data_IF_775385059121
#
_entry.id   IF_775385059121
#
_cell.length_a   1.000
_cell.length_b   1.000
_cell.length_c   1.000
_cell.angle_alpha   90.00
_cell.angle_beta   90.00
_cell.angle_gamma   90.00
#
_symmetry.space_group_name_H-M   'P 1'
#
loop_
_entity.id
_entity.type
_entity.pdbx_description
1 polymer ?
#
# COMPACT_ATOMS: atom_id res chain seq x y z
N UNK A 1 26.15 -22.57 -8.47
CA UNK A 1 26.59 -23.38 -7.81
C UNK A 1 28.35 -23.38 -7.60
N UNK A 2 29.45 -23.92 -8.43
CA UNK A 2 30.22 -24.21 -8.22
C UNK A 2 31.24 -22.54 -7.77
N UNK A 3 30.52 -21.46 -8.71
CA UNK A 3 31.09 -20.08 -8.65
C UNK A 3 30.62 -19.83 -6.87
N UNK A 4 29.82 -19.74 -6.52
CA UNK A 4 29.34 -19.69 -4.93
C UNK A 4 30.20 -20.29 -4.01
N UNK A 5 29.90 -21.95 -4.26
CA UNK A 5 30.26 -22.87 -2.79
C UNK A 5 31.52 -24.10 -3.90
N UNK A 6 32.65 -23.16 -3.61
CA UNK A 6 33.72 -23.38 -4.14
C UNK A 6 34.28 -24.79 -3.43
N UNK A 7 34.42 -25.34 -2.30
CA UNK A 7 34.91 -26.15 -1.61
C UNK A 7 33.93 -27.44 -0.74
N UNK A 8 32.58 -26.93 -0.98
CA UNK A 8 31.68 -27.87 -0.21
C UNK A 8 31.84 -28.08 1.11
N UNK A 9 32.75 -27.17 1.71
CA UNK A 9 32.55 -27.08 3.14
C UNK A 9 31.59 -26.20 3.82
N UNK A 10 30.56 -27.01 4.75
CA UNK A 10 29.42 -26.62 5.04
C UNK A 10 29.67 -25.52 6.30
N UNK A 11 31.13 -25.97 7.17
CA UNK A 11 30.93 -24.67 7.98
C UNK A 11 31.52 -23.57 7.63
N UNK A 12 32.68 -23.60 6.64
CA UNK A 12 33.02 -22.23 6.34
C UNK A 12 31.75 -21.56 5.30
N UNK A 13 30.26 -21.93 4.80
CA UNK A 13 29.63 -21.39 4.14
C UNK A 13 28.52 -21.16 5.05
N UNK A 14 28.12 -21.57 6.34
CA UNK A 14 27.36 -21.10 7.97
C UNK A 14 28.32 -19.82 8.20
N UNK A 15 29.88 -19.81 8.04
CA UNK A 15 30.58 -18.68 9.25
C UNK A 15 30.50 -17.21 7.60
N UNK A 16 30.35 -17.98 6.80
CA UNK A 16 30.16 -16.68 5.76
C UNK A 16 28.38 -16.10 5.88
N UNK A 17 27.64 -16.85 5.98
CA UNK A 17 26.29 -16.59 5.53
C UNK A 17 26.15 -15.60 7.47
N UNK A 18 26.84 -16.44 8.11
CA UNK A 18 26.49 -15.74 9.41
C UNK A 18 27.20 -14.19 9.87
N UNK A 19 28.46 -14.03 8.85
CA UNK A 19 29.08 -12.79 9.05
C UNK A 19 28.44 -11.37 8.03
N UNK A 20 27.79 -12.08 6.86
CA UNK A 20 27.04 -11.13 5.71
C UNK A 20 25.56 -10.74 6.79
N UNK A 21 25.05 -11.50 7.56
CA UNK A 21 23.61 -11.28 8.30
C UNK A 21 24.31 -10.24 9.74
N UNK A 22 25.29 -10.38 10.26
CA UNK A 22 25.91 -9.75 11.43
C UNK A 22 26.47 -8.24 10.69
N UNK A 23 26.62 -8.22 9.19
CA UNK A 23 27.41 -7.06 9.06
C UNK A 23 25.55 -6.34 8.62
N UNK A 24 24.80 -6.86 8.06
CA UNK A 24 23.18 -6.39 7.66
C UNK A 24 22.97 -6.41 9.02
N UNK A 25 22.51 -6.76 9.67
CA UNK A 25 21.52 -6.16 11.28
C UNK A 25 22.49 -5.59 12.38
N UNK A 26 23.62 -5.13 11.93
CA UNK A 26 24.91 -4.43 12.96
C UNK A 26 24.82 -3.20 11.99
N UNK A 27 24.07 -2.59 10.78
CA UNK A 27 23.99 -1.37 10.64
C UNK A 27 22.34 -0.61 12.08
N UNK A 28 22.05 -1.17 12.24
CA UNK A 28 21.57 -0.78 13.42
C UNK A 28 22.49 -1.36 15.13
N UNK A 29 22.21 -0.43 15.95
CA UNK A 29 23.06 -0.87 17.10
C UNK A 29 22.30 -0.64 18.57
N UNK A 30 21.79 -1.46 19.29
CA UNK A 30 20.89 -1.03 20.06
C UNK A 30 21.63 -1.47 21.44
N UNK A 31 21.72 -0.44 22.31
CA UNK A 31 21.91 -0.53 23.36
C UNK A 31 21.16 -0.16 24.89
N UNK A 32 21.43 -0.97 25.83
CA UNK A 32 20.22 -0.25 27.13
C UNK A 32 19.21 -0.75 27.36
N UNK A 33 19.11 -1.76 26.41
CA UNK A 33 17.73 -3.05 26.58
C UNK A 33 17.99 -4.27 27.30
N UNK A 34 17.38 -5.30 28.01
CA UNK A 34 17.66 -6.53 28.15
C UNK A 34 17.66 -7.32 27.24
N UNK A 35 18.56 -8.61 27.02
CA UNK A 35 18.55 -9.90 25.81
C UNK A 35 17.27 -9.89 25.41
N UNK A 36 16.15 -10.58 25.84
CA UNK A 36 14.99 -11.03 25.50
C UNK A 36 14.47 -9.71 24.12
N UNK A 37 14.55 -8.35 24.63
CA UNK A 37 14.01 -7.61 24.03
C UNK A 37 15.27 -6.90 22.66
N UNK A 38 16.22 -6.86 22.87
CA UNK A 38 17.41 -7.05 21.95
C UNK A 38 17.29 -8.28 21.05
N UNK A 39 16.89 -9.50 21.50
CA UNK A 39 16.53 -10.77 20.36
C UNK A 39 15.23 -10.34 19.62
N UNK A 40 14.36 -9.99 20.31
CA UNK A 40 12.75 -9.03 19.66
C UNK A 40 13.33 -8.85 18.66
N UNK A 41 14.10 -7.65 18.39
CA UNK A 41 14.22 -6.22 17.84
C UNK A 41 15.24 -7.06 16.89
N UNK A 42 15.90 -7.55 16.42
CA UNK A 42 16.94 -8.43 16.21
C UNK A 42 16.39 -8.98 15.11
N UNK A 43 15.32 -9.71 15.89
CA UNK A 43 14.80 -10.71 14.54
C UNK A 43 13.47 -10.20 14.30
N UNK A 44 12.98 -9.03 14.60
CA UNK A 44 11.82 -8.08 13.83
C UNK A 44 12.93 -7.48 12.60
N UNK A 45 14.21 -7.15 12.65
CA UNK A 45 14.87 -6.59 11.81
C UNK A 45 14.98 -7.68 10.79
N UNK A 46 15.87 -8.70 10.83
CA UNK A 46 15.68 -9.91 10.05
C UNK A 46 14.69 -10.13 9.39
N UNK A 47 13.31 -9.78 9.79
CA UNK A 47 12.36 -10.09 9.01
C UNK A 47 12.19 -8.95 7.86
N UNK A 48 12.32 -7.69 8.25
CA UNK A 48 12.49 -6.93 7.28
C UNK A 48 13.15 -7.07 6.11
N UNK A 49 13.96 -7.90 6.00
CA UNK A 49 14.85 -8.57 4.55
C UNK A 49 14.14 -9.59 4.05
N UNK A 50 13.07 -10.67 4.75
CA UNK A 50 12.55 -11.51 3.91
C UNK A 50 11.61 -11.43 2.33
N UNK A 51 11.14 -10.29 2.53
CA UNK A 51 10.71 -9.49 1.20
C UNK A 51 11.39 -8.21 1.00
N UNK A 52 11.39 -7.92 0.00
CA UNK A 52 11.16 -8.47 -1.43
C UNK A 52 12.51 -9.59 -1.96
N UNK A 53 12.46 -10.29 -2.89
CA UNK A 53 13.14 -11.09 -3.45
C UNK A 53 13.92 -10.71 -4.87
N UNK A 54 15.62 -10.77 -4.83
CA UNK A 54 16.53 -10.46 -5.76
C UNK A 54 16.53 -11.44 -6.56
N UNK A 55 15.84 -11.13 -7.73
CA UNK A 55 15.84 -12.55 -9.41
C UNK A 55 17.36 -12.51 -9.85
N UNK A 56 18.02 -11.68 -9.97
CA UNK A 56 19.18 -11.07 -11.12
C UNK A 56 20.10 -12.31 -10.69
N UNK A 57 20.59 -12.61 -11.67
CA UNK A 57 22.00 -13.12 -12.01
C UNK A 57 22.38 -12.84 -13.33
N UNK A 58 23.83 -12.48 -13.25
CA UNK A 58 25.05 -12.37 -14.23
C UNK A 58 23.95 -11.31 -15.12
N UNK A 59 23.40 -9.98 -14.32
CA UNK A 59 22.79 -9.19 -15.18
C UNK A 59 21.45 -9.52 -15.88
N UNK A 60 20.97 -10.56 -15.76
CA UNK A 60 19.74 -10.98 -16.40
C UNK A 60 18.83 -11.69 -14.98
N UNK A 61 17.73 -11.08 -15.29
CA UNK A 61 16.62 -12.01 -14.25
C UNK A 61 14.92 -12.49 -15.30
N UNK A 62 14.47 -13.23 -14.93
CA UNK A 62 13.64 -13.73 -15.52
C UNK A 62 12.15 -12.73 -14.86
N UNK A 63 11.32 -12.45 -15.61
CA UNK A 63 10.08 -11.48 -15.33
C UNK A 63 8.71 -12.17 -15.69
N UNK A 64 7.86 -12.80 -14.22
CA UNK A 64 6.73 -13.29 -14.21
C UNK A 64 5.89 -11.89 -14.91
N UNK A 65 5.52 -10.94 -15.18
CA UNK A 65 4.80 -10.19 -16.16
C UNK A 65 4.51 -9.85 -17.16
N UNK A 66 5.92 -10.36 -17.75
CA UNK A 66 5.70 -10.36 -19.93
C UNK A 66 6.46 -11.53 -20.05
N UNK A 67 6.74 -12.85 -19.22
CA UNK A 67 6.52 -14.25 -19.21
C UNK A 67 8.31 -14.28 -20.34
N UNK A 68 9.34 -13.04 -19.53
CA UNK A 68 10.27 -12.85 -20.33
C UNK A 68 11.76 -13.00 -19.52
N UNK A 69 12.91 -13.14 -19.99
CA UNK A 69 14.37 -12.71 -19.73
C UNK A 69 14.47 -11.53 -20.57
N UNK A 70 15.20 -10.51 -19.55
CA UNK A 70 15.63 -9.23 -19.39
C UNK A 70 17.06 -9.68 -19.07
N UNK A 71 17.68 -8.36 -19.46
CA UNK A 71 19.39 -8.01 -18.94
C UNK A 71 19.05 -6.60 -18.45
N UNK A 72 19.48 -6.39 -17.16
CA UNK A 72 19.59 -4.85 -16.98
C UNK A 72 20.71 -5.31 -15.55
N UNK A 73 21.66 -4.00 -15.60
CA UNK A 73 22.42 -3.52 -14.67
C UNK A 73 22.07 -3.22 -13.46
N UNK A 74 20.68 -3.01 -13.14
CA UNK A 74 20.13 -2.82 -12.05
C UNK A 74 19.38 -4.09 -11.33
N UNK A 75 19.65 -4.94 -10.26
CA UNK A 75 19.05 -5.66 -9.37
C UNK A 75 17.30 -5.66 -9.87
N UNK A 76 17.08 -6.45 -10.13
CA UNK A 76 15.68 -6.76 -10.24
C UNK A 76 15.13 -7.38 -8.42
N UNK A 77 13.86 -6.40 -8.48
CA UNK A 77 13.14 -7.47 -7.25
C UNK A 77 11.80 -7.17 -7.59
N UNK A 78 11.26 -8.58 -6.73
CA UNK A 78 10.14 -9.03 -6.57
C UNK A 78 9.41 -9.44 -5.31
N UNK A 79 8.20 -9.92 -5.18
CA UNK A 79 7.29 -10.62 -4.23
C UNK A 79 7.25 -9.41 -3.41
N UNK A 80 6.30 -8.45 -3.24
CA UNK A 80 6.50 -7.28 -2.35
C UNK A 80 5.01 -6.92 -1.77
N UNK A 81 4.25 -6.66 -0.56
CA UNK A 81 2.86 -7.31 -0.40
C UNK A 81 2.66 -5.22 -0.20
N UNK A 82 2.58 -4.52 -1.27
CA UNK A 82 2.95 -2.96 -1.09
C UNK A 82 1.62 -2.48 -0.26
N UNK A 83 0.90 -3.20 0.32
CA UNK A 83 -0.14 -2.55 1.14
C UNK A 83 0.07 -2.59 2.62
N UNK A 84 1.16 -3.29 2.81
CA UNK A 84 1.25 -4.37 3.93
C UNK A 84 3.18 -3.09 4.31
N UNK A 85 3.83 -3.20 3.24
CA UNK A 85 4.89 -2.72 3.92
C UNK A 85 5.60 -1.27 3.01
N UNK A 86 4.25 -0.66 2.57
CA UNK A 86 4.64 1.17 2.61
C UNK A 86 4.55 1.93 3.00
N UNK A 87 4.27 1.34 4.62
CA UNK A 87 3.95 2.07 5.92
C UNK A 87 5.40 2.45 6.86
N UNK A 88 6.30 1.19 6.61
CA UNK A 88 7.17 0.62 7.43
C UNK A 88 7.90 0.39 6.83
N UNK A 89 7.94 -0.96 6.36
CA UNK A 89 9.46 -2.03 5.55
C UNK A 89 10.31 -0.84 4.89
N UNK A 90 9.45 0.02 3.47
CA UNK A 90 10.15 1.22 3.03
C UNK A 90 10.81 2.10 3.26
N UNK A 91 10.11 2.66 4.51
CA UNK A 91 10.27 4.11 4.65
C UNK A 91 11.35 3.77 5.62
N UNK A 92 12.21 2.41 6.30
CA UNK A 92 13.10 1.91 6.88
C UNK A 92 14.09 1.62 6.06
N UNK A 93 14.20 1.07 4.73
CA UNK A 93 14.97 0.30 3.78
C UNK A 93 15.56 2.21 2.96
N UNK A 94 14.79 3.15 3.15
CA UNK A 94 15.30 4.66 2.99
C UNK A 94 16.37 5.31 3.56
N UNK A 95 16.64 4.60 4.64
CA UNK A 95 17.03 5.08 5.90
C UNK A 95 18.95 3.82 5.66
N UNK A 96 18.63 2.58 5.69
CA UNK A 96 19.15 1.62 6.19
C UNK A 96 19.95 1.12 4.89
N UNK A 97 19.25 0.94 3.71
CA UNK A 97 19.65 0.70 2.17
C UNK A 97 18.99 1.45 1.40
N UNK A 98 19.59 2.52 1.29
CA UNK A 98 19.23 3.53 0.25
C UNK A 98 19.59 3.14 -1.26
N UNK A 99 20.15 2.13 -1.63
CA UNK A 99 20.43 1.77 -2.90
C UNK A 99 19.47 0.45 -2.97
N UNK A 100 19.29 -0.02 -2.56
CA UNK A 100 18.37 -0.84 -2.71
C UNK A 100 16.68 -0.77 -2.57
N UNK A 101 16.93 0.21 -1.92
CA UNK A 101 15.19 0.31 -1.54
C UNK A 101 15.14 1.63 -3.44
N UNK A 102 16.31 1.87 -3.93
CA UNK A 102 15.97 2.83 -5.53
C UNK A 102 15.99 1.34 -6.51
N UNK A 103 16.70 -0.03 -6.28
CA UNK A 103 16.80 -0.51 -6.97
C UNK A 103 15.02 -1.33 -6.99
N UNK A 104 14.60 -1.55 -5.30
CA UNK A 104 12.93 -1.82 -5.85
C UNK A 104 11.91 -1.20 -6.66
N UNK A 105 12.41 0.50 -6.06
CA UNK A 105 11.41 0.45 -7.27
C UNK A 105 11.63 0.61 -8.60
N UNK A 106 12.35 0.98 -8.60
CA UNK A 106 13.17 0.37 -10.03
C UNK A 106 12.74 -0.49 -10.94
N UNK A 107 12.24 -1.86 -9.83
CA UNK A 107 11.94 -3.00 -9.76
C UNK A 107 10.46 -3.00 -10.02
N UNK A 108 9.77 -1.93 -9.38
CA UNK A 108 8.54 -1.55 -9.59
C UNK A 108 7.89 -0.88 -11.11
N UNK A 109 8.73 0.01 -11.49
CA UNK A 109 8.57 0.79 -12.78
C UNK A 109 8.71 -0.21 -13.75
N UNK A 110 9.98 -1.11 -13.40
CA UNK A 110 10.11 -2.15 -14.94
C UNK A 110 8.66 -2.94 -14.91
N UNK A 111 8.32 -3.74 -13.55
CA UNK A 111 6.95 -4.64 -13.69
C UNK A 111 5.58 -4.02 -14.56
N UNK A 112 5.89 -2.81 -14.63
CA UNK A 112 4.40 -1.60 -14.57
C UNK A 112 4.54 -1.84 -16.53
N UNK A 113 6.36 -1.50 -17.05
CA UNK A 113 6.54 -1.67 -18.48
C UNK A 113 6.26 -2.78 -18.61
N UNK A 114 6.72 -3.62 -18.31
CA UNK A 114 6.52 -5.48 -19.06
C UNK A 114 4.90 -5.69 -18.62
N UNK A 115 4.14 -5.11 -17.85
CA UNK A 115 2.28 -5.23 -17.69
C UNK A 115 1.87 -4.48 -19.27
N UNK A 116 1.07 -5.49 -19.59
CA UNK A 116 -0.22 -4.51 -21.43
C UNK A 116 -0.60 -2.92 -20.62
N UNK A 117 -0.88 -2.78 -19.48
CA UNK A 117 -1.27 -1.55 -19.57
C UNK A 117 -0.26 -0.20 -18.46
N UNK A 118 0.76 -0.59 -18.62
CA UNK A 118 2.09 0.12 -17.70
C UNK A 118 1.13 0.73 -16.23
N UNK A 119 0.43 -0.30 -15.77
CA UNK A 119 -0.31 0.29 -14.39
C UNK A 119 0.60 -0.48 -13.43
N UNK A 120 1.63 0.63 -12.47
CA UNK A 120 2.05 0.50 -10.91
C UNK A 120 1.38 -0.76 -10.35
N UNK A 121 2.25 -1.91 -10.51
CA UNK A 121 2.00 -3.09 -9.48
C UNK A 121 1.64 -2.38 -8.17
N UNK A 122 0.34 -3.40 -8.06
CA UNK A 122 -0.38 -3.58 -6.44
C UNK A 122 -0.09 -4.02 -5.15
N UNK A 123 0.30 -5.73 -6.04
CA UNK A 123 0.94 -6.23 -5.12
C UNK A 123 1.67 -7.82 -5.70
N UNK A 124 2.79 -7.14 -6.35
CA UNK A 124 3.88 -7.97 -7.14
C UNK A 124 4.17 -9.21 -6.03
N UNK A 125 3.68 -10.63 -6.83
CA UNK A 125 4.71 -11.79 -6.51
C UNK A 125 5.60 -12.39 -7.42
N UNK A 126 6.11 -13.48 -7.17
CA UNK A 126 7.00 -13.95 -8.02
C UNK A 126 6.45 -14.66 -9.42
N UNK A 127 4.83 -14.99 -9.26
CA UNK A 127 3.80 -15.18 -10.38
C UNK A 127 3.28 -14.21 -11.44
N UNK A 128 4.01 -12.99 -10.65
CA UNK A 128 3.30 -11.80 -11.33
C UNK A 128 2.42 -10.65 -10.46
N UNK A 129 1.50 -9.97 -11.00
CA UNK A 129 0.94 -8.49 -9.84
C UNK A 129 -0.30 -9.77 -9.69
N UNK A 130 -0.76 -10.13 -8.53
CA UNK A 130 -1.82 -11.15 -8.13
C UNK A 130 -3.10 -9.71 -7.84
N UNK A 131 -2.64 -8.61 -7.47
CA UNK A 131 -3.65 -7.44 -7.52
C UNK A 131 -4.15 -7.46 -6.20
N UNK A 132 -3.92 -8.20 -5.31
CA UNK A 132 -4.55 -8.21 -3.98
C UNK A 132 -4.59 -6.69 -3.05
N UNK A 133 -5.62 -6.78 -2.00
CA UNK A 133 -5.66 -5.82 -1.29
C UNK A 133 -6.38 -4.46 -2.13
N UNK A 134 -6.75 -3.59 -1.80
CA UNK A 134 -6.81 -2.28 -2.41
C UNK A 134 -6.27 -1.47 -2.56
N UNK A 135 -6.27 -0.24 -3.19
CA UNK A 135 -5.63 1.09 -3.02
C UNK A 135 -4.71 0.97 -4.24
N UNK A 136 -3.57 1.69 -4.62
CA UNK A 136 -2.44 1.89 -5.43
C UNK A 136 -1.31 2.06 -4.74
N UNK A 137 -1.18 1.85 -3.51
CA UNK A 137 0.01 2.30 -2.55
C UNK A 137 1.69 2.48 -3.00
N UNK A 138 1.84 1.74 -4.09
CA UNK A 138 3.31 2.19 -4.52
C UNK A 138 3.65 3.50 -4.70
N UNK A 139 2.56 4.13 -5.50
CA UNK A 139 2.61 5.55 -5.52
C UNK A 139 3.38 6.15 -4.08
N UNK A 140 2.69 6.14 -2.83
CA UNK A 140 3.47 6.54 -1.79
C UNK A 140 4.82 5.99 -1.62
N UNK A 141 5.13 4.74 -1.88
CA UNK A 141 6.65 3.84 -1.68
C UNK A 141 7.60 5.03 -2.62
N UNK A 142 7.23 5.52 -4.21
CA UNK A 142 7.92 6.04 -4.82
C UNK A 142 8.28 7.77 -4.53
N UNK A 143 6.88 8.52 -3.52
CA UNK A 143 7.19 9.83 -3.53
C UNK A 143 8.32 9.95 -1.98
N UNK A 144 7.77 9.14 -0.89
CA UNK A 144 8.10 8.73 0.16
C UNK A 144 9.77 8.94 -0.11
N UNK A 145 9.98 7.58 -0.56
CA UNK A 145 11.63 7.90 -1.17
C UNK A 145 12.31 9.00 -1.75
N UNK A 146 11.54 9.37 -2.83
CA UNK A 146 11.70 10.51 -3.57
C UNK A 146 12.08 11.82 -2.36
N UNK A 147 10.85 12.11 -1.78
CA UNK A 147 11.09 13.26 -0.48
C UNK A 147 12.50 13.29 0.25
N UNK A 148 12.76 11.72 0.58
CA UNK A 148 14.18 11.56 1.40
C UNK A 148 15.28 11.45 0.95
N UNK A 149 15.36 12.15 0.03
CA UNK A 149 16.24 11.59 -1.13
C UNK A 149 16.65 10.76 -2.14
N UNK A 150 16.30 9.81 -2.31
CA UNK A 150 16.26 9.19 -3.05
C UNK A 150 15.87 9.19 -4.61
N UNK A 151 17.45 8.93 -5.73
CA UNK A 151 17.40 9.44 -7.06
C UNK A 151 17.43 8.58 -7.59
N UNK A 152 17.91 7.44 -7.96
CA UNK A 152 18.76 6.44 -8.75
C UNK A 152 17.29 5.50 -9.27
N UNK A 153 16.38 6.16 -9.64
CA UNK A 153 14.84 5.71 -9.99
C UNK A 153 14.21 6.73 -12.02
N UNK A 154 13.49 6.24 -12.35
CA UNK A 154 13.27 7.00 -12.91
C UNK A 154 11.66 7.60 -12.49
N UNK A 155 11.53 8.81 -11.96
CA UNK A 155 10.58 9.26 -11.38
C UNK A 155 9.38 9.67 -12.61
N UNK A 156 9.83 9.67 -13.67
CA UNK A 156 8.86 9.94 -14.84
C UNK A 156 7.67 9.12 -15.07
N UNK A 157 8.97 7.72 -15.26
CA UNK A 157 7.80 6.83 -15.58
C UNK A 157 6.91 6.12 -14.17
N UNK A 158 7.71 6.56 -13.57
CA UNK A 158 7.23 5.61 -11.95
C UNK A 158 5.53 6.97 -12.14
N UNK A 159 5.72 8.11 -12.39
CA UNK A 159 4.30 8.66 -12.21
C UNK A 159 3.43 8.47 -13.37
N UNK A 160 3.90 8.24 -14.19
CA UNK A 160 2.69 7.85 -15.74
C UNK A 160 1.97 6.43 -15.05
N UNK A 161 2.67 5.33 -14.63
CA UNK A 161 2.24 4.08 -14.00
C UNK A 161 1.69 4.26 -12.91
N UNK A 162 2.19 4.91 -12.14
CA UNK A 162 0.98 5.14 -10.87
C UNK A 162 -0.10 6.08 -11.46
N UNK A 163 -0.25 7.29 -12.07
CA UNK A 163 -1.03 7.38 -12.81
C UNK A 163 -1.90 7.00 -13.67
N UNK A 164 -1.98 6.40 -14.49
CA UNK A 164 -2.48 5.20 -14.78
C UNK A 164 -3.26 3.59 -14.00
N UNK A 165 -2.57 3.71 -13.54
CA UNK A 165 -3.10 2.99 -12.19
C UNK A 165 -4.58 3.25 -11.36
N UNK A 166 -4.03 4.62 -11.32
CA UNK A 166 -5.38 5.35 -10.60
C UNK A 166 -6.32 6.22 -11.45
N UNK A 167 -6.11 6.65 -12.76
CA UNK A 167 -7.20 6.98 -13.32
C UNK A 167 -7.48 6.22 -14.41
N UNK A 168 -7.16 4.61 -14.76
CA UNK A 168 -7.65 4.24 -16.07
C UNK A 168 -7.79 2.61 -15.44
N UNK A 169 -7.39 2.02 -14.50
CA UNK A 169 -7.57 0.93 -13.61
C UNK A 169 -8.68 0.27 -12.65
N UNK A 170 -9.16 -0.14 -12.79
CA UNK A 170 -10.40 -0.66 -11.96
C UNK A 170 -9.88 -0.31 -10.02
N UNK A 171 -10.33 0.38 -9.66
CA UNK A 171 -10.13 0.51 -7.80
C UNK A 171 -10.62 -0.49 -6.75
N UNK A 172 -11.26 -1.43 -7.70
CA UNK A 172 -12.22 -2.52 -7.22
C UNK A 172 -10.64 -3.67 -6.42
N UNK A 173 -10.27 -4.14 -5.46
CA UNK A 173 -9.35 -4.69 -5.11
C UNK A 173 -9.87 -6.76 -6.13
N UNK A 174 -8.63 -6.85 -6.44
CA UNK A 174 -8.07 -8.18 -6.97
C UNK A 174 -8.56 -7.68 -7.92
N UNK A 175 -9.14 -6.82 -8.97
CA UNK A 175 -9.50 -6.74 -10.38
C UNK A 175 -8.15 -5.71 -11.02
N UNK A 176 -8.06 -6.86 -11.96
CA UNK A 176 -6.56 -5.82 -13.49
C UNK A 176 -7.72 -5.68 -14.23
N UNK A 177 -8.96 -5.11 -14.32
CA UNK A 177 -9.26 -4.52 -15.72
C UNK A 177 -9.51 -2.96 -15.82
N UNK A 178 -9.70 -2.61 -16.97
CA UNK A 178 -10.29 -1.33 -17.26
C UNK A 178 -11.31 -0.98 -16.21
N UNK A 179 -11.03 0.19 -15.31
CA UNK A 179 -12.25 1.15 -14.76
C UNK A 179 -13.80 0.92 -14.82
N UNK A 180 -14.60 0.40 -14.50
CA UNK A 180 -16.04 -0.38 -14.92
C UNK A 180 -17.07 0.97 -14.17
N UNK A 181 -18.13 0.22 -14.01
CA UNK A 181 -18.94 1.14 -13.57
C UNK A 181 -18.99 2.26 -11.84
N UNK A 182 -18.83 0.91 -11.15
CA UNK A 182 -18.43 2.00 -9.58
C UNK A 182 -17.20 2.52 -9.54
N UNK A 183 -15.92 2.57 -10.69
CA UNK A 183 -14.28 3.08 -10.64
C UNK A 183 -15.15 4.39 -11.14
N UNK A 184 -16.06 4.81 -12.47
CA UNK A 184 -16.46 5.47 -12.78
C UNK A 184 -17.37 6.38 -12.45
N UNK A 185 -17.98 5.77 -11.02
CA UNK A 185 -18.57 6.71 -10.16
C UNK A 185 -17.89 7.23 -9.10
N UNK A 186 -16.40 6.48 -8.95
CA UNK A 186 -15.34 7.33 -8.26
C UNK A 186 -15.31 8.39 -8.64
N UNK A 187 -15.33 8.52 -9.66
CA UNK A 187 -14.22 9.19 -10.24
C UNK A 187 -14.90 10.81 -10.64
N UNK A 188 -16.98 10.27 -11.03
CA UNK A 188 -17.52 11.62 -10.91
C UNK A 188 -17.97 12.18 -9.55
N UNK A 189 -18.38 11.38 -8.61
CA UNK A 189 -18.94 11.38 -7.65
C UNK A 189 -17.75 11.88 -5.82
N UNK A 190 -15.78 11.27 -6.25
CA UNK A 190 -15.10 11.05 -5.32
C UNK A 190 -15.46 10.18 -4.39
N UNK A 191 -15.95 9.25 -4.70
CA UNK A 191 -16.26 7.96 -3.49
C UNK A 191 -17.01 6.56 -4.20
N UNK A 192 -16.65 5.40 -3.79
CA UNK A 192 -16.97 4.26 -4.23
C UNK A 192 -18.26 3.74 -3.42
N UNK A 193 -19.38 3.75 -4.62
CA UNK A 193 -20.69 3.31 -4.12
C UNK A 193 -20.82 2.08 -3.26
N UNK A 194 -21.29 2.13 -1.56
CA UNK A 194 -21.62 0.72 -1.45
C UNK A 194 -23.30 0.37 -2.30
N UNK A 195 -23.15 -1.27 -2.17
CA UNK A 195 -24.36 -1.33 -2.26
C UNK A 195 -25.18 -1.27 -1.15
N UNK A 196 -27.01 -0.76 -1.49
CA UNK A 196 -27.83 -0.55 -0.37
C UNK A 196 -28.54 -2.06 0.00
N UNK A 197 -28.91 -2.47 1.20
CA UNK A 197 -29.38 -3.11 1.88
C UNK A 197 -29.94 -4.39 1.03
N UNK A 198 -30.05 -5.52 0.78
CA UNK A 198 -30.75 -6.22 -0.06
C UNK A 198 -30.18 -5.86 -1.82
N UNK A 199 -29.60 -5.15 -2.15
CA UNK A 199 -29.20 -5.17 -3.28
C UNK A 199 -28.04 -6.15 -3.75
N UNK A 200 -27.92 -6.69 -5.01
CA UNK A 200 -27.33 -7.53 -5.35
C UNK A 200 -25.64 -6.61 -6.42
N UNK A 201 -25.28 -7.48 -6.21
CA UNK A 201 -23.95 -7.61 -6.81
C UNK A 201 -23.60 -7.22 -8.30
N UNK A 202 -23.54 -6.45 -9.25
CA UNK A 202 -23.71 -6.64 -10.61
C UNK A 202 -22.32 -5.90 -11.48
N UNK A 203 -21.40 -5.37 -10.93
CA UNK A 203 -20.63 -4.87 -11.31
C UNK A 203 -19.29 -5.85 -11.86
N UNK A 204 -19.34 -5.98 -12.66
CA UNK A 204 -18.12 -7.22 -13.54
C UNK A 204 -16.91 -6.56 -12.92
N UNK A 205 -16.16 -5.53 -12.22
CA UNK A 205 -15.16 -5.10 -11.88
C UNK A 205 -14.79 -5.83 -10.15
N UNK A 206 -16.09 -6.00 -10.16
CA UNK A 206 -15.85 -6.47 -8.06
C UNK A 206 -15.35 -7.93 -8.13
N UNK A 207 -14.76 -8.57 -7.62
CA UNK A 207 -14.76 -9.66 -7.30
C UNK A 207 -15.55 -9.87 -5.84
N UNK A 208 -15.73 -11.56 -6.29
CA UNK A 208 -16.91 -12.16 -5.06
C UNK A 208 -16.53 -12.44 -4.00
N UNK A 209 -15.38 -12.24 -4.11
CA UNK A 209 -15.31 -12.56 -2.58
C UNK A 209 -14.19 -11.61 -1.41
N UNK A 210 -13.76 -10.33 -2.74
CA UNK A 210 -13.37 -9.49 -1.72
C UNK A 210 -14.26 -8.48 -1.87
N UNK A 211 -15.37 -8.16 -2.61
CA UNK A 211 -16.41 -7.40 -2.35
C UNK A 211 -16.15 -5.31 -3.03
N UNK A 212 -16.53 -4.57 -2.64
CA UNK A 212 -16.58 -3.13 -2.87
C UNK A 212 -15.43 -2.66 -2.32
N UNK A 213 -15.21 -2.60 -1.04
CA UNK A 213 -14.85 -2.48 -0.18
C UNK A 213 -14.93 -0.89 0.31
N UNK A 214 -16.02 -0.35 -0.16
CA UNK A 214 -15.89 1.22 -0.79
C UNK A 214 -15.09 2.32 0.33
N UNK A 215 -15.82 1.97 1.35
CA UNK A 215 -14.76 2.82 2.83
C UNK A 215 -13.42 2.82 2.77
N UNK A 216 -12.48 1.38 2.35
CA UNK A 216 -11.26 1.29 2.37
C UNK A 216 -10.65 1.97 1.46
N UNK A 217 -11.14 1.80 -0.78
CA UNK A 217 -10.93 1.87 -1.31
C UNK A 217 -10.96 3.61 -1.52
N UNK A 218 -12.08 4.20 -0.71
CA UNK A 218 -12.41 5.91 -1.24
C UNK A 218 -11.03 6.50 -0.12
N UNK A 219 -10.69 5.92 1.11
CA UNK A 219 -9.69 6.52 1.74
C UNK A 219 -8.56 6.43 0.82
N UNK A 220 -8.13 5.34 1.14
CA UNK A 220 -6.76 4.67 0.37
C UNK A 220 -6.57 5.66 -1.13
N UNK A 221 -7.57 5.31 -2.30
CA UNK A 221 -7.06 6.14 -3.28
C UNK A 221 -6.95 7.65 -2.52
N UNK A 222 -7.49 8.36 -1.66
CA UNK A 222 -7.69 9.74 -1.67
C UNK A 222 -5.96 10.23 -0.99
N UNK A 223 -5.46 8.87 -0.59
CA UNK A 223 -4.19 8.95 0.46
C UNK A 223 -3.22 8.87 -1.10
N UNK A 224 -3.63 7.69 -2.08
CA UNK A 224 -2.73 7.73 -3.51
C UNK A 224 -2.90 8.89 -4.40
N UNK A 225 -3.97 9.63 -4.31
CA UNK A 225 -3.81 10.63 -5.32
C UNK A 225 -3.35 12.26 -4.55
N UNK A 226 -3.22 11.90 -2.95
CA UNK A 226 -2.42 12.62 -2.34
C UNK A 226 -1.04 12.63 -3.12
N UNK A 227 -0.28 11.46 -2.73
CA UNK A 227 0.77 10.72 -3.49
C UNK A 227 1.43 11.21 -4.16
N UNK A 228 0.55 11.34 -5.48
CA UNK A 228 0.81 11.33 -7.04
C UNK A 228 0.90 13.03 -7.39
N UNK A 229 0.00 13.57 -6.20
CA UNK A 229 -0.02 15.08 -6.70
C UNK A 229 1.46 15.11 -6.13
N UNK A 230 1.88 15.08 -5.23
CA UNK A 230 3.56 15.08 -4.51
C UNK A 230 4.08 15.01 -5.55
N UNK A 231 3.88 14.09 -6.24
CA UNK A 231 5.17 13.50 -7.60
C UNK A 231 5.15 14.48 -8.82
N UNK A 232 3.50 15.02 -8.89
CA UNK A 232 3.19 16.07 -10.19
C UNK A 232 4.13 17.33 -9.75
N UNK A 233 3.78 17.60 -8.12
CA UNK A 233 4.27 19.14 -8.17
C UNK A 233 6.08 18.66 -7.83
N UNK A 234 7.19 17.77 -7.67
CA UNK A 234 8.40 17.50 -8.35
C UNK A 234 8.52 17.66 -9.49
N UNK A 235 7.87 17.03 -10.72
CA UNK A 235 8.04 16.95 -12.08
C UNK A 235 7.30 18.24 -12.75
N UNK A 236 6.92 19.09 -12.24
CA UNK A 236 5.94 20.68 -13.17
C UNK A 236 4.54 20.37 -13.61
N UNK A 237 4.15 19.20 -13.40
CA UNK A 237 3.28 19.40 -13.87
C UNK A 237 1.72 19.88 -12.88
N UNK A 238 1.85 20.86 -12.72
CA UNK A 238 0.93 21.70 -12.19
C UNK A 238 -0.60 21.96 -12.43
N UNK A 239 -1.09 21.52 -13.73
CA UNK A 239 -2.37 20.94 -14.04
C UNK A 239 -2.78 19.59 -13.46
N UNK A 240 -1.92 18.60 -13.34
CA UNK A 240 -2.26 17.48 -12.78
C UNK A 240 -1.74 17.29 -11.06
N UNK A 241 -0.51 18.42 -10.15
CA UNK A 241 -0.72 18.34 -9.14
C UNK A 241 -2.16 19.27 -8.66
N UNK A 242 -2.64 19.55 -8.66
CA UNK A 242 -4.41 20.65 -8.49
C UNK A 242 -5.20 19.18 -8.61
N UNK A 243 -5.23 18.69 -9.56
CA UNK A 243 -6.50 17.69 -10.07
C UNK A 243 -6.10 16.71 -8.99
N UNK A 244 -5.19 16.24 -8.74
CA UNK A 244 -4.99 14.69 -7.90
C UNK A 244 -5.09 15.18 -6.38
N UNK A 245 -4.41 17.02 -6.02
CA UNK A 245 -4.64 17.47 -4.51
C UNK A 245 -6.06 17.74 -4.21
N UNK A 246 -7.21 18.01 -5.11
CA UNK A 246 -8.35 18.30 -5.00
C UNK A 246 -8.86 16.75 -4.82
N UNK A 247 -8.86 15.97 -5.84
CA UNK A 247 -9.20 14.78 -5.40
C UNK A 247 -8.92 13.57 -3.91
N UNK A 248 -7.57 13.86 -3.35
CA UNK A 248 -7.01 13.55 -1.95
C UNK A 248 -7.79 14.04 -0.98
N UNK A 249 -8.65 15.01 -1.26
CA UNK A 249 -9.52 15.21 -0.18
C UNK A 249 -11.47 14.65 -0.54
N UNK A 250 -11.16 13.65 -1.25
CA UNK A 250 -12.55 12.48 -1.51
C UNK A 250 -13.12 11.77 0.11
N UNK A 251 -11.90 11.50 0.85
CA UNK A 251 -12.86 11.13 2.08
C UNK A 251 -13.41 11.32 2.83
N UNK A 252 -13.68 12.88 2.51
CA UNK A 252 -14.54 13.96 3.26
C UNK A 252 -16.24 13.26 2.68
N UNK A 253 -16.38 13.14 1.36
CA UNK A 253 -17.72 12.18 0.52
C UNK A 253 -18.20 11.21 1.69
N UNK A 254 -17.67 10.44 2.59
CA UNK A 254 -17.79 9.50 3.30
C UNK A 254 -18.13 9.72 4.61
N UNK A 255 -17.49 10.75 5.07
CA UNK A 255 -17.52 11.32 6.67
C UNK A 255 -18.42 11.67 7.09
N UNK A 256 -19.06 10.64 7.84
CA UNK A 256 -20.50 10.95 8.46
C UNK A 256 -19.93 11.95 9.99
N UNK A 257 -20.83 13.12 9.94
CA UNK A 257 -20.56 14.24 10.91
C UNK A 257 -21.37 13.94 12.22
N UNK A 258 -21.95 13.10 12.32
CA UNK A 258 -23.48 12.63 13.09
C UNK A 258 -22.21 11.55 14.38
N UNK A 259 -21.61 10.52 13.45
CA UNK A 259 -21.14 9.58 14.13
C UNK A 259 -19.59 9.47 14.22
N UNK A 260 -18.68 10.26 13.83
CA UNK A 260 -17.21 10.62 13.60
C UNK A 260 -16.85 9.94 13.17
N UNK A 261 -17.12 8.92 11.98
CA UNK A 261 -16.60 7.49 11.55
C UNK A 261 -16.52 7.78 9.64
N UNK A 262 -16.03 7.25 9.11
CA UNK A 262 -16.14 6.88 7.44
C UNK A 262 -17.30 5.80 7.54
N UNK A 263 -17.83 6.26 6.58
CA UNK A 263 -19.68 5.75 6.55
C UNK A 263 -19.57 5.00 5.01
N UNK A 264 -20.34 3.94 4.89
CA UNK A 264 -20.15 3.54 3.56
C UNK A 264 -21.60 3.79 2.94
N UNK A 265 -21.69 4.64 1.93
CA UNK A 265 -22.18 5.69 0.93
C UNK A 265 -23.06 4.79 -0.24
N UNK A 266 -24.50 4.67 -0.35
CA UNK A 266 -25.02 4.29 -1.96
C UNK A 266 -24.64 5.09 -3.09
N UNK A 267 -24.83 4.33 -4.18
CA UNK A 267 -25.04 5.32 -5.54
C UNK A 267 -26.22 6.50 -5.46
N UNK A 268 -26.85 6.63 -4.34
CA UNK A 268 -27.67 8.39 -4.13
C UNK A 268 -27.44 8.90 -3.15
N UNK A 269 -26.31 8.57 -2.62
CA UNK A 269 -25.49 9.46 -1.61
C UNK A 269 -26.07 9.61 -0.20
N UNK A 270 -27.05 8.63 -0.19
CA UNK A 270 -27.27 8.02 1.65
C UNK A 270 -26.63 7.11 2.23
N UNK A 271 -26.29 7.67 3.45
CA UNK A 271 -25.46 6.56 4.29
C UNK A 271 -26.36 5.38 4.19
N UNK A 272 -25.74 4.28 4.14
CA UNK A 272 -26.33 2.60 4.77
C UNK A 272 -26.97 2.19 6.15
N UNK A 273 -27.87 2.24 6.35
CA UNK A 273 -28.09 2.02 8.10
C UNK A 273 -29.16 0.75 8.00
N UNK A 274 -28.94 -0.10 8.51
CA UNK A 274 -28.35 0.22 10.24
C UNK A 274 -27.09 -0.19 9.71
N UNK A 275 -26.01 0.33 10.40
CA UNK A 275 -24.49 -0.23 10.18
C UNK A 275 -23.98 -0.39 11.58
N UNK A 276 -22.94 -1.26 12.20
CA UNK A 276 -22.12 -1.46 12.84
C UNK A 276 -20.70 -1.40 12.92
N UNK A 277 -20.32 -0.05 13.01
CA UNK A 277 -18.30 0.21 12.82
C UNK A 277 -17.81 -0.96 13.78
N UNK A 278 -18.19 -1.76 14.53
CA UNK A 278 -17.12 -3.11 15.13
C UNK A 278 -17.23 -4.41 14.50
N UNK A 279 -18.06 -4.12 13.31
CA UNK A 279 -17.95 -5.25 12.28
C UNK A 279 -16.89 -5.71 12.28
N UNK A 280 -16.25 -7.20 12.56
CA UNK A 280 -14.73 -7.19 12.62
C UNK A 280 -14.06 -7.47 10.73
N UNK A 281 -13.11 -7.14 11.30
CA UNK A 281 -11.85 -7.02 9.57
C UNK A 281 -12.05 -8.23 9.19
N UNK A 282 -11.24 -9.41 8.33
CA UNK A 282 -10.99 -10.81 7.81
C UNK A 282 -11.94 -10.82 6.64
N UNK A 283 -12.52 -11.86 7.01
CA UNK A 283 -13.10 -12.34 6.24
C UNK A 283 -14.62 -11.43 6.15
N UNK A 284 -15.09 -10.83 7.61
CA UNK A 284 -16.59 -10.19 7.43
C UNK A 284 -16.70 -8.91 7.07
N UNK A 285 -15.67 -8.12 6.80
CA UNK A 285 -15.46 -6.84 7.10
C UNK A 285 -15.43 -6.03 5.64
N UNK A 286 -15.53 -7.26 4.32
CA UNK A 286 -15.22 -6.81 2.98
C UNK A 286 -16.11 -6.09 2.22
N UNK A 287 -17.57 -5.93 2.85
CA UNK A 287 -18.29 -5.33 1.98
C UNK A 287 -18.20 -3.45 2.20
N UNK A 288 -17.42 -3.59 3.50
CA UNK A 288 -17.60 -1.66 3.84
C UNK A 288 -16.07 -1.52 3.72
N UNK A 289 -15.18 -2.61 4.71
CA UNK A 289 -13.64 -2.19 4.75
C UNK A 289 -13.15 -3.23 3.84
N UNK A 290 -11.52 -3.29 4.10
CA UNK A 290 -10.91 -4.07 3.95
C UNK A 290 -10.47 -4.82 4.65
N UNK A 291 -9.89 -5.39 5.79
CA UNK A 291 -9.19 -6.45 6.46
C UNK A 291 -9.27 -5.85 8.10
N UNK A 292 -9.97 -4.84 8.10
CA UNK A 292 -9.94 -4.03 9.61
C UNK A 292 -11.74 -3.68 9.44
N UNK A 293 -12.19 -3.19 10.92
CA UNK A 293 -13.34 -2.52 11.26
C UNK A 293 -13.24 -0.43 11.05
N UNK A 294 -14.74 -0.09 11.20
CA UNK A 294 -14.65 0.71 11.40
C UNK A 294 -13.77 1.95 12.26
N UNK A 295 -13.16 1.54 13.65
CA UNK A 295 -12.79 1.74 14.65
C UNK A 295 -11.52 2.03 14.38
N UNK A 296 -10.84 1.07 13.58
CA UNK A 296 -9.38 1.30 12.71
C UNK A 296 -9.33 2.50 11.48
N UNK A 297 -10.28 2.01 10.46
CA UNK A 297 -10.62 3.35 9.44
C UNK A 297 -11.17 4.62 9.53
N UNK A 298 -11.44 4.96 10.90
CA UNK A 298 -11.85 6.09 11.18
C UNK A 298 -10.57 7.05 11.44
N UNK A 299 -9.41 6.68 11.37
CA UNK A 299 -7.90 7.50 11.74
C UNK A 299 -6.99 7.06 10.15
N UNK A 300 -7.71 6.76 8.97
CA UNK A 300 -7.40 6.03 8.00
C UNK A 300 -6.98 7.69 7.13
N UNK A 301 -6.43 8.62 7.78
CA UNK A 301 -6.81 9.79 6.64
C UNK A 301 -5.06 10.31 6.96
N UNK A 302 -3.54 9.88 6.63
CA UNK A 302 -2.80 10.29 7.38
C UNK A 302 -1.56 11.57 6.50
N UNK A 303 -2.21 11.62 5.17
CA UNK A 303 -2.21 12.79 4.96
C UNK A 303 -2.34 14.14 4.92
N UNK A 304 -3.80 13.99 5.94
CA UNK A 304 -4.39 14.89 6.43
C UNK A 304 -4.71 15.40 7.83
N UNK A 305 -4.22 14.52 8.38
CA UNK A 305 -4.64 14.78 10.12
C UNK A 305 -4.85 16.35 10.58
N UNK A 306 -4.20 17.33 9.92
CA UNK A 306 -5.64 18.46 10.35
C UNK A 306 -6.72 18.77 10.31
N UNK A 307 -7.18 18.08 9.03
CA UNK A 307 -8.49 18.22 8.59
C UNK A 307 -9.22 17.30 9.22
N UNK A 308 -8.54 15.80 9.41
CA UNK A 308 -9.47 15.02 10.45
C UNK A 308 -9.59 15.51 11.77
N UNK A 309 -8.68 16.31 12.11
CA UNK A 309 -8.93 16.90 13.81
C UNK A 309 -10.49 17.89 13.60
N UNK A 310 -10.36 18.86 12.45
CA UNK A 310 -11.63 19.49 12.18
C UNK A 310 -12.78 18.90 11.89
N UNK A 311 -12.65 18.03 11.25
CA UNK A 311 -13.81 16.97 10.97
C UNK A 311 -14.60 16.34 12.21
N UNK A 312 -13.64 15.96 13.16
CA UNK A 312 -13.56 16.01 14.52
C UNK A 312 -14.55 16.30 15.39
N UNK A 313 -14.39 17.58 15.10
CA UNK A 313 -14.53 18.96 16.05
C UNK A 313 -13.75 19.28 16.56
N UNK A 314 -12.14 19.41 16.13
CA UNK A 314 -11.25 19.87 17.00
C UNK A 314 -10.48 18.99 17.88
N UNK A 315 -9.08 19.59 18.15
CA UNK A 315 -7.84 18.75 19.01
C UNK A 315 -8.56 17.74 19.77
N UNK A 316 -9.39 18.06 20.72
CA UNK A 316 -10.33 17.95 22.29
C UNK A 316 -10.84 16.89 21.77
N UNK A 317 -12.05 17.18 21.35
CA UNK A 317 -12.57 16.11 20.43
C UNK A 317 -11.91 14.56 19.79
N UNK A 318 -10.99 14.95 19.08
CA UNK A 318 -10.16 14.24 18.34
C UNK A 318 -9.31 13.19 19.65
N UNK A 319 -8.24 13.79 20.50
CA UNK A 319 -8.17 13.20 21.51
C UNK A 319 -9.28 12.08 22.61
N UNK A 320 -10.47 12.82 22.36
CA UNK A 320 -11.31 12.05 23.09
C UNK A 320 -11.66 10.96 22.71
N UNK A 321 -12.10 10.79 21.08
CA UNK A 321 -12.06 9.58 20.35
C UNK A 321 -11.26 8.94 20.57
N UNK A 322 -9.91 9.00 20.61
CA UNK A 322 -9.19 7.98 20.25
C UNK A 322 -8.91 7.66 21.17
N UNK A 323 -8.73 8.28 22.40
CA UNK A 323 -9.26 7.58 24.38
C UNK A 323 -10.69 6.51 24.11
N UNK A 324 -11.51 6.95 23.45
CA UNK A 324 -12.41 6.17 23.66
C UNK A 324 -12.43 4.88 22.74
N UNK A 325 -11.60 4.81 22.20
CA UNK A 325 -11.28 3.53 20.77
C UNK A 325 -10.26 2.49 21.53
N UNK A 326 -9.38 3.10 22.53
CA UNK A 326 -8.18 2.53 23.04
C UNK A 326 -9.15 1.80 24.78
N UNK A 327 -10.36 2.35 24.87
CA UNK A 327 -10.87 1.98 26.11
C UNK A 327 -12.41 1.41 25.89
N UNK A 328 -12.60 0.90 24.43
CA UNK A 328 -13.58 0.26 24.20
C UNK A 328 -13.62 -1.19 24.10
N UNK A 329 -14.26 -1.89 24.46
CA UNK A 329 -14.36 -3.69 24.30
C UNK A 329 -14.46 -3.79 23.06
N UNK A 330 -14.06 -4.64 22.24
CA UNK A 330 -14.13 -5.27 21.35
C UNK A 330 -15.27 -6.10 20.83
N UNK A 331 -15.63 -6.76 22.50
CA UNK A 331 -16.85 -7.65 22.47
C UNK A 331 -16.26 -9.17 21.60
N UNK A 332 -16.69 -10.22 21.59
CA UNK A 332 -16.39 -11.31 20.91
C UNK A 332 -16.20 -10.71 19.08
N UNK A 333 -14.65 -11.17 19.02
CA UNK A 333 -14.42 -10.68 17.30
C UNK A 333 -14.77 -11.97 16.72
N UNK A 334 -15.91 -11.31 15.60
CA UNK A 334 -16.10 -12.60 14.83
C UNK A 334 -15.30 -12.39 13.44
N UNK A 335 -14.05 -13.73 13.30
CA UNK A 335 -13.37 -13.89 12.60
C UNK A 335 -14.06 -14.48 11.12
#
# INVERSE_FOLDING_TARGET
>A
LQREIKDYDVENQMNIAKNIWNQTLNKIKVEGIDENAKAIFYTSLYRTYERMICLSEDNRYYSAFDNSIHKDSVPFYTDDWIWDTYRAVHPLRVIIEPQMEADMIQSFIRMAQQMEHNWMPTFPEVTGDSRRMNSNHGVATVIDSYIKGIRNFDLSAAYEACKLGITEKTLAPWSGIKGGEITKFYWENGYLPALAPGEQETADEVHPFEKRQPVAVTLGTSYDEWCLAQIAKQLGYEKDYNYFLQGSKNYRNIFNPETKFFHPKNAKGEFIEPFDYATAGGLGAREAYGENNGWIYRWDVPHNIADLIELMGGKEAFRNNLETMYNTPLGEAKY
#
